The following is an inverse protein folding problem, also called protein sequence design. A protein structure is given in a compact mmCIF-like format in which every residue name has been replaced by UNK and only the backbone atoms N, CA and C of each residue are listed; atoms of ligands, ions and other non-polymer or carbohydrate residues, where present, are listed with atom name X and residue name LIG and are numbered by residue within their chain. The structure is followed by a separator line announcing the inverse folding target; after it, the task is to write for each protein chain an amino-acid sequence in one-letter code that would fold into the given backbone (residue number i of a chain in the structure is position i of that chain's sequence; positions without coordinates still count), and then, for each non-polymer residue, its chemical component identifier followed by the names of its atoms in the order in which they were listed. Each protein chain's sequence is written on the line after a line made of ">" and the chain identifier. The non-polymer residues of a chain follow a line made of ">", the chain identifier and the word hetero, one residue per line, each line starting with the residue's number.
data_IF_491348152323
#
_entry.id   IF_491348152323
#
_cell.length_a   1.000
_cell.length_b   1.000
_cell.length_c   1.000
_cell.angle_alpha   90.00
_cell.angle_beta   90.00
_cell.angle_gamma   90.00
#
_symmetry.space_group_name_H-M   'P 1'
#
loop_
_entity.id
_entity.type
_entity.pdbx_description
1 polymer ?
#
# COMPACT_ATOMS: atom_id res chain seq x y z
N UNK A 1 -97.22 55.10 -25.19
CA UNK A 1 -96.26 55.05 -24.20
C UNK A 1 -97.04 54.50 -23.36
N UNK A 2 -95.58 54.39 -22.06
CA UNK A 2 -94.06 54.40 -22.24
C UNK A 2 -93.51 53.09 -22.46
N UNK A 3 -92.22 52.50 -22.05
CA UNK A 3 -90.79 52.89 -21.94
C UNK A 3 -89.76 52.17 -22.33
N UNK A 4 -88.26 52.65 -22.28
CA UNK A 4 -87.80 51.71 -22.48
C UNK A 4 -86.83 51.37 -21.46
N UNK A 5 -85.72 49.90 -21.66
CA UNK A 5 -84.19 50.07 -21.39
C UNK A 5 -83.41 49.47 -22.66
N UNK A 6 -82.46 50.56 -23.06
CA UNK A 6 -81.38 49.84 -23.65
C UNK A 6 -80.09 49.38 -22.97
N UNK A 7 -79.60 47.98 -22.91
CA UNK A 7 -77.59 47.85 -22.45
C UNK A 7 -76.77 47.35 -23.39
N UNK A 8 -76.02 47.67 -23.96
CA UNK A 8 -74.91 47.33 -24.79
C UNK A 8 -74.29 46.89 -23.71
N UNK A 9 -73.60 45.58 -24.46
CA UNK A 9 -72.75 44.45 -24.42
C UNK A 9 -71.36 45.36 -24.92
N UNK A 10 -69.99 45.19 -23.80
CA UNK A 10 -69.04 45.58 -24.56
C UNK A 10 -68.18 44.05 -24.35
N UNK A 11 -67.64 44.01 -25.97
CA UNK A 11 -67.29 42.71 -25.23
C UNK A 11 -65.14 43.13 -25.23
N UNK A 12 -64.83 42.56 -24.27
CA UNK A 12 -63.33 43.03 -24.18
C UNK A 12 -62.76 41.75 -24.78
N UNK A 13 -61.55 42.02 -25.28
CA UNK A 13 -60.32 41.08 -25.95
C UNK A 13 -59.41 40.77 -24.98
N UNK A 14 -58.95 39.85 -24.64
CA UNK A 14 -57.84 39.38 -23.27
C UNK A 14 -56.81 38.89 -24.98
N UNK A 15 -56.04 39.87 -24.94
CA UNK A 15 -54.62 39.33 -25.28
C UNK A 15 -53.97 38.40 -24.55
N UNK A 16 -53.93 37.58 -24.00
CA UNK A 16 -53.03 36.31 -23.97
C UNK A 16 -51.42 36.99 -24.41
N UNK A 17 -50.17 37.91 -24.20
CA UNK A 17 -49.41 37.62 -23.98
C UNK A 17 -48.51 36.30 -23.90
N UNK A 18 -47.74 35.90 -24.67
CA UNK A 18 -47.35 33.95 -24.57
C UNK A 18 -46.06 34.77 -23.41
N UNK A 19 -46.04 33.90 -22.43
CA UNK A 19 -45.04 34.24 -21.12
C UNK A 19 -43.84 33.82 -21.85
N UNK A 20 -42.64 34.56 -22.07
CA UNK A 20 -41.38 34.21 -22.79
C UNK A 20 -41.10 33.33 -20.99
N UNK A 21 -40.63 32.58 -21.59
CA UNK A 21 -39.76 31.61 -20.55
C UNK A 21 -38.54 31.90 -20.50
N UNK A 22 -37.77 33.16 -19.84
CA UNK A 22 -36.44 33.32 -19.96
C UNK A 22 -35.81 32.25 -19.74
N UNK A 23 -34.75 32.14 -20.75
CA UNK A 23 -34.17 30.93 -20.79
C UNK A 23 -32.62 31.24 -19.98
N UNK A 24 -33.07 30.79 -18.79
CA UNK A 24 -31.35 30.83 -17.56
C UNK A 24 -30.52 30.24 -18.70
N UNK A 25 -29.09 31.78 -18.68
CA UNK A 25 -27.80 31.19 -19.99
C UNK A 25 -27.03 30.66 -18.51
N UNK A 26 -27.03 31.18 -17.27
CA UNK A 26 -26.58 30.77 -16.28
C UNK A 26 -27.10 30.75 -14.67
N UNK A 27 -26.56 30.19 -14.26
CA UNK A 27 -27.01 29.88 -12.41
C UNK A 27 -25.81 31.20 -11.85
N UNK A 28 -26.53 31.51 -11.04
CA UNK A 28 -25.94 32.56 -10.06
C UNK A 28 -24.39 31.95 -9.57
N UNK A 29 -22.86 32.93 -10.08
CA UNK A 29 -21.84 32.34 -9.64
C UNK A 29 -21.35 31.19 -9.86
N UNK A 30 -22.21 31.14 -11.28
CA UNK A 30 -21.47 30.07 -12.97
C UNK A 30 -20.95 31.17 -13.76
N UNK A 31 -20.45 30.39 -14.90
CA UNK A 31 -20.10 30.56 -16.02
C UNK A 31 -20.75 29.93 -17.22
N UNK A 32 -20.52 30.09 -18.11
CA UNK A 32 -20.78 29.16 -19.34
C UNK A 32 -19.70 28.36 -19.67
N UNK A 33 -20.08 27.03 -20.19
CA UNK A 33 -19.07 26.20 -20.29
C UNK A 33 -18.62 26.36 -21.33
N UNK A 34 -18.08 27.28 -22.13
CA UNK A 34 -16.94 27.51 -23.67
C UNK A 34 -16.28 26.40 -23.69
N UNK A 35 -15.78 25.37 -23.26
CA UNK A 35 -14.91 24.30 -24.29
C UNK A 35 -15.21 23.77 -25.33
N UNK A 36 -15.12 23.55 -26.29
CA UNK A 36 -15.27 23.28 -27.54
C UNK A 36 -14.53 21.91 -28.20
N UNK A 37 -15.04 20.90 -28.88
CA UNK A 37 -14.78 19.71 -28.84
C UNK A 37 -14.42 18.60 -27.84
N UNK A 38 -13.91 17.63 -28.29
CA UNK A 38 -14.01 16.59 -27.06
C UNK A 38 -13.60 16.80 -25.25
N UNK A 39 -14.86 17.53 -24.99
CA UNK A 39 -14.38 18.10 -23.28
C UNK A 39 -13.44 16.59 -22.27
N UNK A 40 -14.04 15.50 -22.60
CA UNK A 40 -13.17 14.41 -21.86
C UNK A 40 -12.12 14.09 -22.02
N UNK A 41 -11.64 13.68 -23.37
CA UNK A 41 -10.24 14.27 -23.20
C UNK A 41 -9.94 14.53 -22.51
N UNK A 42 -9.94 15.86 -23.22
CA UNK A 42 -9.29 17.13 -22.71
C UNK A 42 -8.97 17.53 -21.19
N UNK A 43 -10.15 16.97 -19.92
CA UNK A 43 -10.35 16.35 -19.08
C UNK A 43 -9.30 15.43 -18.23
N UNK A 44 -8.85 14.15 -19.39
CA UNK A 44 -8.28 13.90 -19.02
C UNK A 44 -6.64 13.35 -19.45
N UNK A 45 -6.48 14.66 -20.36
CA UNK A 45 -5.46 15.13 -20.55
C UNK A 45 -4.64 16.02 -19.05
N UNK A 46 -5.35 16.81 -19.10
CA UNK A 46 -5.30 17.54 -17.78
C UNK A 46 -5.04 16.96 -16.34
N UNK A 47 -5.83 15.96 -16.38
CA UNK A 47 -5.43 14.76 -14.80
C UNK A 47 -4.29 14.28 -14.87
N UNK A 48 -3.88 13.27 -16.37
CA UNK A 48 -3.21 13.24 -16.36
C UNK A 48 -1.50 14.10 -16.18
N UNK A 49 -1.69 15.18 -16.95
CA UNK A 49 -0.81 16.29 -16.53
C UNK A 49 -0.52 16.77 -14.67
N UNK A 50 -1.42 16.60 -14.47
CA UNK A 50 -1.73 17.00 -13.27
C UNK A 50 -0.81 16.11 -12.10
N UNK A 51 -1.14 14.66 -12.78
CA UNK A 51 -0.89 13.72 -11.63
C UNK A 51 0.16 13.58 -11.99
N UNK A 52 1.20 13.12 -13.36
CA UNK A 52 2.60 13.48 -13.45
C UNK A 52 3.30 14.32 -12.86
N UNK A 53 2.61 15.51 -12.80
CA UNK A 53 3.53 16.59 -11.98
C UNK A 53 3.64 16.72 -10.56
N UNK A 54 2.53 16.23 -10.07
CA UNK A 54 2.55 15.63 -8.50
C UNK A 54 3.17 14.42 -7.99
N UNK A 55 3.46 13.41 -9.20
CA UNK A 55 4.53 12.46 -9.11
C UNK A 55 5.57 13.39 -8.81
N UNK A 56 6.60 13.59 -10.09
CA UNK A 56 7.41 14.37 -10.04
C UNK A 56 7.80 15.52 -8.92
N UNK A 57 7.18 16.32 -8.16
CA UNK A 57 7.07 16.87 -7.02
C UNK A 57 7.45 16.16 -6.04
N UNK A 58 6.60 15.05 -5.54
CA UNK A 58 6.82 14.12 -4.39
C UNK A 58 7.79 13.55 -4.24
N UNK A 59 8.86 13.69 -4.91
CA UNK A 59 10.49 13.09 -4.83
C UNK A 59 11.05 14.30 -3.91
N UNK A 60 10.91 15.10 -4.32
CA UNK A 60 10.90 16.44 -3.41
C UNK A 60 10.48 16.86 -2.25
N UNK A 61 9.30 16.55 -2.16
CA UNK A 61 8.07 16.87 -1.21
C UNK A 61 8.41 16.09 -0.22
N UNK A 62 9.30 14.37 -0.33
CA UNK A 62 9.40 13.33 0.49
C UNK A 62 10.45 13.67 1.36
N UNK A 63 12.00 14.34 1.05
CA UNK A 63 12.64 15.23 1.50
C UNK A 63 12.38 15.55 2.64
N UNK A 64 11.38 16.64 2.98
CA UNK A 64 11.17 17.19 3.82
C UNK A 64 10.31 16.93 4.79
N UNK A 65 10.05 15.61 5.13
CA UNK A 65 10.26 15.02 6.08
C UNK A 65 10.59 13.80 6.91
N UNK A 66 12.08 14.73 6.26
CA UNK A 66 13.43 13.89 6.13
C UNK A 66 14.09 14.33 6.71
N UNK A 67 14.78 15.23 8.08
CA UNK A 67 15.54 15.60 9.07
C UNK A 67 16.72 15.18 9.95
N UNK A 68 17.44 14.24 8.87
CA UNK A 68 18.47 13.05 9.20
C UNK A 68 19.54 13.75 9.70
N UNK A 69 19.95 13.16 10.92
CA UNK A 69 21.10 13.86 11.41
C UNK A 69 22.24 12.44 10.69
N UNK A 70 23.16 12.75 10.63
CA UNK A 70 24.26 11.96 10.05
C UNK A 70 25.87 12.08 11.00
N UNK A 71 25.50 12.78 12.07
CA UNK A 71 26.66 13.28 13.11
C UNK A 71 27.11 11.73 14.09
N UNK A 72 26.61 10.95 14.15
CA UNK A 72 26.49 9.67 14.57
C UNK A 72 25.17 8.97 14.42
N UNK A 73 25.19 7.54 14.93
CA UNK A 73 24.10 6.54 15.02
C UNK A 73 23.15 6.66 15.77
N UNK A 74 23.61 7.29 16.85
CA UNK A 74 22.42 7.67 18.10
C UNK A 74 21.48 9.18 17.59
N UNK A 75 22.35 10.11 17.23
CA UNK A 75 22.28 11.48 16.65
C UNK A 75 21.31 11.13 15.18
N UNK A 76 21.36 9.71 14.15
CA UNK A 76 20.77 9.52 13.04
C UNK A 76 19.63 8.55 13.97
N UNK A 77 18.99 7.22 14.69
CA UNK A 77 17.99 7.40 15.23
C UNK A 77 17.57 8.05 16.02
N UNK A 78 17.57 8.78 16.31
CA UNK A 78 16.91 10.32 16.90
C UNK A 78 16.47 11.02 15.91
N UNK A 79 17.03 11.23 15.42
CA UNK A 79 16.52 12.31 14.12
C UNK A 79 14.97 11.76 13.20
N UNK A 80 15.12 10.60 13.14
CA UNK A 80 14.38 9.38 12.19
C UNK A 80 13.17 9.51 13.10
N UNK A 81 12.92 8.89 14.51
CA UNK A 81 12.18 8.53 15.17
C UNK A 81 10.67 8.91 14.94
N UNK A 82 10.67 10.24 14.81
CA UNK A 82 9.30 10.46 14.39
C UNK A 82 8.68 9.65 13.55
N UNK A 83 9.40 9.51 12.34
CA UNK A 83 8.95 8.43 10.81
C UNK A 83 8.51 6.79 11.13
N UNK A 84 10.08 6.67 12.19
CA UNK A 84 9.35 5.38 13.07
C UNK A 84 8.23 4.99 13.75
N UNK A 85 7.48 6.25 14.59
CA UNK A 85 6.53 6.08 15.12
C UNK A 85 5.32 6.18 14.43
N UNK A 86 5.53 7.08 13.02
CA UNK A 86 4.06 7.20 11.71
C UNK A 86 4.35 5.53 11.62
N UNK A 87 5.22 5.21 11.12
CA UNK A 87 5.31 4.15 10.07
C UNK A 87 4.54 3.01 10.90
N UNK A 88 5.43 2.80 12.21
CA UNK A 88 4.84 1.88 13.13
C UNK A 88 3.34 2.31 13.31
N UNK A 89 2.84 3.54 13.59
CA UNK A 89 1.16 3.60 13.57
C UNK A 89 0.26 3.07 12.24
N UNK A 90 1.15 3.56 10.84
CA UNK A 90 0.41 2.87 9.38
C UNK A 90 0.05 1.55 9.42
N UNK A 91 1.38 0.85 9.87
CA UNK A 91 1.92 -0.45 9.46
C UNK A 91 0.96 -1.19 10.57
N UNK A 92 0.45 -0.86 11.97
CA UNK A 92 -0.53 -1.45 12.98
C UNK A 92 0.91 -1.93 13.84
N UNK A 93 1.49 -1.79 13.92
CA UNK A 93 2.59 -2.67 14.64
C UNK A 93 3.31 -1.44 16.20
N UNK A 94 2.10 -1.45 16.58
CA UNK A 94 2.24 -0.48 17.86
C UNK A 94 2.15 -1.52 19.45
N UNK A 95 1.54 -2.49 18.91
CA UNK A 95 1.36 -3.58 20.48
C UNK A 95 3.20 -3.75 20.97
N UNK A 96 3.59 -4.34 22.05
CA UNK A 96 4.57 -4.94 22.54
C UNK A 96 4.42 -6.37 22.08
N UNK A 97 6.15 -6.74 21.12
CA UNK A 97 6.09 -7.79 21.14
C UNK A 97 6.20 -9.14 22.38
N UNK A 98 5.05 -10.04 21.28
CA UNK A 98 5.56 -11.76 22.77
C UNK A 98 6.93 -11.98 22.72
N UNK A 99 7.84 -11.57 24.27
CA UNK A 99 8.82 -11.98 24.05
C UNK A 99 9.26 -13.69 24.24
N UNK A 100 9.49 -14.07 23.64
CA UNK A 100 10.35 -15.15 23.38
C UNK A 100 11.79 -15.56 23.67
N UNK A 101 12.49 -16.78 23.58
CA UNK A 101 13.88 -17.12 23.82
C UNK A 101 14.64 -17.34 22.51
N UNK A 102 13.92 -18.18 21.85
CA UNK A 102 14.10 -18.99 20.39
C UNK A 102 13.01 -19.36 19.82
N UNK A 103 12.99 -19.65 18.45
CA UNK A 103 12.44 -20.69 17.46
C UNK A 103 11.80 -21.79 18.05
N UNK A 104 10.86 -22.46 18.37
CA UNK A 104 10.67 -23.79 18.49
C UNK A 104 10.67 -24.93 17.37
N UNK A 105 11.17 -25.70 17.23
CA UNK A 105 11.34 -26.86 16.78
C UNK A 105 10.12 -27.72 16.09
N UNK A 106 9.71 -27.66 14.91
CA UNK A 106 8.17 -27.91 14.87
C UNK A 106 8.92 -29.44 14.35
N UNK A 107 8.11 -30.43 15.34
CA UNK A 107 8.37 -32.05 15.34
C UNK A 107 7.54 -32.47 15.75
N UNK A 108 7.52 -34.09 15.44
CA UNK A 108 6.45 -35.39 15.75
C UNK A 108 7.08 -36.94 16.27
N UNK A 109 6.43 -37.51 16.83
CA UNK A 109 7.06 -38.46 16.77
C UNK A 109 7.46 -39.31 15.30
N UNK A 110 6.93 -39.07 14.34
CA UNK A 110 6.81 -39.80 12.98
C UNK A 110 7.67 -38.71 12.19
N UNK A 111 8.03 -37.12 12.33
CA UNK A 111 8.38 -36.46 11.59
C UNK A 111 9.58 -35.49 12.35
N UNK A 112 10.76 -35.68 11.68
CA UNK A 112 11.97 -34.76 12.71
C UNK A 112 12.15 -33.44 12.13
N UNK A 113 12.54 -32.37 13.13
CA UNK A 113 12.34 -30.83 12.49
C UNK A 113 13.69 -30.73 11.63
N UNK A 114 14.52 -31.97 11.73
CA UNK A 114 15.36 -31.17 10.43
C UNK A 114 14.94 -32.01 9.12
N UNK A 115 14.83 -31.32 8.11
CA UNK A 115 13.43 -31.32 6.98
C UNK A 115 14.72 -30.89 5.79
N UNK A 116 16.24 -30.64 6.13
CA UNK A 116 17.25 -31.19 4.71
C UNK A 116 18.54 -31.08 5.38
N UNK A 117 19.37 -31.17 4.56
CA UNK A 117 20.65 -30.85 4.52
C UNK A 117 21.16 -30.18 3.12
N UNK A 118 22.19 -29.37 3.28
CA UNK A 118 22.79 -28.32 2.63
C UNK A 118 24.11 -28.71 2.76
N UNK A 119 24.85 -28.27 1.74
CA UNK A 119 26.60 -28.41 1.89
C UNK A 119 27.06 -27.23 2.80
N UNK A 120 27.45 -28.24 3.83
CA UNK A 120 27.77 -27.30 5.19
C UNK A 120 26.83 -26.41 6.29
N UNK A 121 25.45 -27.00 5.90
CA UNK A 121 24.63 -26.45 6.95
C UNK A 121 23.26 -27.36 6.81
N UNK A 122 22.64 -27.68 8.03
CA UNK A 122 21.26 -28.41 8.08
C UNK A 122 20.10 -27.07 8.70
N UNK A 123 18.92 -28.04 7.67
CA UNK A 123 17.97 -27.26 7.62
C UNK A 123 16.37 -27.88 8.65
N UNK A 124 16.19 -26.84 9.28
CA UNK A 124 15.25 -26.86 10.25
C UNK A 124 13.34 -26.35 9.99
N UNK A 125 12.76 -26.71 10.11
CA UNK A 125 11.40 -26.20 10.54
C UNK A 125 10.81 -26.07 11.76
N UNK A 126 10.38 -24.67 11.88
CA UNK A 126 10.78 -23.69 13.07
C UNK A 126 9.29 -23.14 13.08
N UNK A 127 8.85 -22.65 14.71
CA UNK A 127 7.81 -21.74 14.70
C UNK A 127 8.21 -21.03 15.70
N UNK A 128 7.26 -19.75 16.01
CA UNK A 128 7.95 -18.68 16.91
C UNK A 128 6.38 -17.76 16.99
N UNK A 129 6.05 -16.92 18.15
CA UNK A 129 5.30 -16.45 18.55
C UNK A 129 4.86 -15.12 18.10
N UNK A 130 3.83 -14.81 17.23
CA UNK A 130 3.51 -13.75 16.21
C UNK A 130 3.27 -12.56 17.32
N UNK A 131 1.89 -13.05 17.34
CA UNK A 131 1.00 -11.82 18.08
C UNK A 131 -0.13 -12.79 18.91
N UNK A 132 -0.43 -12.86 20.38
CA UNK A 132 -2.16 -13.09 20.54
C UNK A 132 -1.66 -15.17 20.81
N UNK A 133 -2.25 -15.38 20.02
CA UNK A 133 -2.28 -16.94 19.96
C UNK A 133 -1.88 -17.30 18.44
N UNK A 134 -1.19 -16.33 17.73
CA UNK A 134 -0.47 -16.79 16.02
C UNK A 134 0.62 -16.99 16.17
N UNK A 135 1.14 -17.77 15.60
CA UNK A 135 2.87 -17.86 15.23
C UNK A 135 2.83 -17.68 13.90
N UNK A 136 4.11 -17.54 13.68
CA UNK A 136 5.11 -17.97 12.36
C UNK A 136 5.48 -18.74 12.27
N UNK A 137 5.28 -19.33 10.87
CA UNK A 137 6.34 -20.63 10.90
C UNK A 137 7.34 -20.49 9.78
N UNK A 138 8.55 -20.94 9.39
CA UNK A 138 9.49 -20.86 8.85
C UNK A 138 10.52 -22.05 8.84
N UNK A 139 11.47 -22.20 8.35
CA UNK A 139 13.03 -22.61 7.62
C UNK A 139 13.80 -22.16 8.11
N UNK A 140 14.49 -22.04 9.74
CA UNK A 140 16.02 -22.16 10.03
C UNK A 140 16.93 -23.17 9.83
N UNK A 141 18.09 -22.20 8.54
CA UNK A 141 18.99 -22.85 8.45
C UNK A 141 20.53 -22.33 8.95
N UNK A 142 20.98 -23.35 9.63
CA UNK A 142 22.29 -23.40 10.77
C UNK A 142 23.17 -24.00 10.03
N UNK A 143 24.41 -23.09 9.59
CA UNK A 143 25.93 -23.74 9.53
C UNK A 143 25.88 -24.94 9.94
N UNK A 144 26.64 -26.18 9.91
CA UNK A 144 27.86 -27.61 10.37
C UNK A 144 29.04 -27.07 11.19
N UNK A 145 29.77 -26.11 10.33
CA UNK A 145 31.31 -26.05 10.43
C UNK A 145 31.23 -24.50 11.32
N UNK A 146 31.08 -24.31 12.61
CA UNK A 146 31.55 -23.69 13.97
C UNK A 146 30.46 -22.38 13.97
N UNK A 147 30.69 -21.12 14.43
CA UNK A 147 29.92 -20.16 14.77
C UNK A 147 29.22 -19.83 12.97
N UNK A 148 28.08 -19.29 13.36
CA UNK A 148 27.28 -18.30 12.33
C UNK A 148 28.17 -17.04 12.31
N UNK A 149 28.43 -16.39 10.95
CA UNK A 149 29.53 -15.39 11.09
C UNK A 149 28.24 -14.63 11.09
N UNK A 150 27.18 -14.44 10.28
CA UNK A 150 25.95 -13.43 10.75
C UNK A 150 24.18 -14.10 10.92
N UNK A 151 23.77 -13.27 11.41
CA UNK A 151 22.13 -13.56 11.31
C UNK A 151 21.26 -13.03 10.08
N UNK A 152 20.36 -14.09 9.28
CA UNK A 152 20.34 -13.16 8.38
C UNK A 152 18.50 -13.38 8.59
N UNK A 153 17.42 -12.63 7.55
CA UNK A 153 16.27 -13.09 8.04
C UNK A 153 15.63 -12.92 6.20
N UNK A 154 15.69 -14.26 5.65
CA UNK A 154 15.76 -14.22 4.63
C UNK A 154 14.04 -13.96 3.93
N UNK A 155 13.07 -13.23 3.44
CA UNK A 155 12.06 -13.46 2.94
C UNK A 155 11.95 -13.14 1.53
N UNK A 156 11.18 -14.10 0.82
CA UNK A 156 11.24 -14.56 -0.66
C UNK A 156 10.07 -13.61 -0.97
N UNK A 157 9.92 -13.34 -2.33
CA UNK A 157 9.36 -12.80 -3.14
C UNK A 157 7.81 -13.24 -3.07
N UNK A 158 6.50 -12.51 -3.34
CA UNK A 158 5.30 -13.30 -2.96
C UNK A 158 4.76 -14.46 -3.91
N UNK A 159 5.50 -15.10 -4.92
CA UNK A 159 5.72 -15.77 -5.96
C UNK A 159 6.06 -16.83 -5.52
N UNK A 160 7.09 -17.17 -4.26
CA UNK A 160 7.89 -17.46 -4.06
C UNK A 160 7.86 -18.45 -2.87
N UNK A 161 7.94 -19.61 -2.69
CA UNK A 161 8.00 -20.16 -1.06
C UNK A 161 9.29 -20.79 -0.12
N UNK A 162 9.47 -20.37 0.80
CA UNK A 162 10.97 -20.59 1.95
C UNK A 162 11.57 -21.95 1.40
N UNK A 163 10.75 -23.03 0.62
CA UNK A 163 11.31 -24.20 0.92
C UNK A 163 11.90 -24.09 -1.05
N UNK A 164 11.28 -23.18 -2.03
CA UNK A 164 12.27 -22.49 -3.02
C UNK A 164 13.18 -21.82 -3.05
N UNK A 165 13.17 -20.93 -2.32
CA UNK A 165 14.11 -20.03 -2.19
C UNK A 165 15.43 -21.09 -1.49
N UNK A 166 15.29 -21.71 -0.19
CA UNK A 166 16.26 -23.10 0.28
C UNK A 166 16.93 -24.08 -0.51
N UNK A 167 16.20 -24.43 -1.97
CA UNK A 167 16.17 -25.49 -2.87
C UNK A 167 15.82 -26.89 -2.21
N UNK A 168 15.17 -26.65 -1.32
CA UNK A 168 14.02 -27.90 -0.56
C UNK A 168 13.30 -28.30 -1.92
N UNK A 169 12.00 -27.26 -2.62
CA UNK A 169 11.28 -27.32 -3.69
C UNK A 169 11.85 -26.78 -4.63
N UNK A 170 11.22 -27.25 -5.63
CA UNK A 170 11.73 -26.91 -7.49
C UNK A 170 10.96 -25.19 -7.42
N UNK A 171 11.46 -24.09 -8.19
CA UNK A 171 10.75 -23.08 -8.56
C UNK A 171 11.85 -21.68 -8.85
N UNK A 172 12.64 -21.95 -8.16
CA UNK A 172 13.72 -21.29 -7.81
C UNK A 172 14.80 -21.84 -8.35
N UNK A 173 15.98 -21.01 -9.20
CA UNK A 173 17.26 -21.32 -10.27
C UNK A 173 18.33 -21.60 -9.18
N UNK A 174 19.16 -22.22 -8.95
CA UNK A 174 20.20 -23.08 -8.03
C UNK A 174 20.74 -21.56 -7.40
N UNK A 175 21.62 -20.83 -8.56
CA UNK A 175 21.61 -18.82 -8.20
C UNK A 175 21.42 -18.15 -7.70
N UNK A 176 19.24 -18.82 -7.73
CA UNK A 176 18.77 -17.13 -7.15
C UNK A 176 18.10 -17.57 -5.63
N UNK A 177 18.39 -19.15 -5.60
CA UNK A 177 18.24 -19.63 -4.03
C UNK A 177 18.74 -18.97 -3.60
N UNK A 178 18.90 -17.86 -2.60
CA UNK A 178 19.79 -16.59 -2.14
C UNK A 178 20.17 -16.94 -0.33
N UNK A 179 18.61 -17.84 -0.45
CA UNK A 179 18.67 -18.30 1.26
C UNK A 179 19.88 -19.33 1.39
N UNK A 180 20.10 -20.38 0.99
CA UNK A 180 20.44 -21.48 0.73
C UNK A 180 22.15 -21.39 0.14
N UNK A 181 22.20 -20.38 -0.40
CA UNK A 181 23.78 -19.76 -0.63
C UNK A 181 24.39 -18.50 0.48
N UNK A 182 23.21 -18.20 1.37
CA UNK A 182 23.95 -17.41 2.57
C UNK A 182 24.37 -18.71 3.78
N UNK A 183 23.61 -19.48 3.76
CA UNK A 183 23.82 -20.37 4.49
C UNK A 183 24.98 -21.26 4.22
N UNK A 184 25.60 -21.34 2.94
CA UNK A 184 26.55 -22.35 2.53
C UNK A 184 27.99 -21.17 2.89
N UNK A 185 27.35 -20.06 2.83
CA UNK A 185 28.15 -19.33 3.41
C UNK A 185 28.77 -19.16 4.71
N UNK A 186 28.24 -19.57 5.37
CA UNK A 186 28.06 -19.46 7.06
C UNK A 186 27.66 -18.95 7.64
N UNK A 187 26.46 -18.24 7.06
CA UNK A 187 25.57 -17.53 7.88
C UNK A 187 24.68 -18.28 8.33
N UNK A 188 23.89 -18.17 9.48
CA UNK A 188 21.94 -18.40 10.21
C UNK A 188 21.20 -17.44 9.07
N UNK A 189 20.53 -18.26 8.60
CA UNK A 189 19.39 -17.49 7.91
C UNK A 189 17.60 -18.27 8.43
#
# INVERSE_FOLDING_TARGET
>A
MPRSLSLSIALALIVSAPAIAQSIETYPGTQPLTIEGDIASQMIDGIDRFLLREIEASVEDRTKHWNRDFSSSEAYNKSIEPNRKRLAHILGVRDDRVPFDAPELISTTNTPALVGKGEGFDIFAVRWPAFGNVHGEGLLLVPTDGEPIADVVAIPDADQTPEQITGLAPGVAAEAQFARRLAASGCRV
#
